data_IF_962499247230
#
_entry.id   IF_962499247230
#
_cell.length_a   1.000
_cell.length_b   1.000
_cell.length_c   1.000
_cell.angle_alpha   90.00
_cell.angle_beta   90.00
_cell.angle_gamma   90.00
#
_symmetry.space_group_name_H-M   'P 1'
#
loop_
_entity.id
_entity.type
_entity.pdbx_description
1 polymer ?
#
# COMPACT_ATOMS: atom_id res chain seq x y z
N UNK A 1 -17.79 19.70 10.65
CA UNK A 1 -17.51 18.08 10.96
C UNK A 1 -17.10 17.28 9.83
N UNK A 2 -17.69 17.02 8.56
CA UNK A 2 -17.08 16.35 7.71
C UNK A 2 -16.38 17.12 6.70
N UNK A 3 -16.12 18.14 6.47
CA UNK A 3 -14.77 18.70 6.02
C UNK A 3 -13.55 18.81 6.87
N UNK A 4 -14.15 18.19 8.35
CA UNK A 4 -12.79 17.36 8.95
C UNK A 4 -12.30 16.01 8.82
N UNK A 5 -13.33 15.19 8.53
CA UNK A 5 -13.00 13.84 8.26
C UNK A 5 -13.41 13.08 7.04
N UNK A 6 -13.21 14.36 6.30
CA UNK A 6 -13.17 13.76 4.67
C UNK A 6 -11.93 12.84 4.23
N UNK A 7 -10.65 13.62 4.71
CA UNK A 7 -10.14 13.10 3.85
C UNK A 7 -9.36 11.32 4.76
N UNK A 8 -9.90 11.49 5.87
CA UNK A 8 -9.73 9.77 6.75
C UNK A 8 -11.10 8.68 5.66
N UNK A 9 -12.24 9.66 5.51
CA UNK A 9 -12.78 8.49 4.92
C UNK A 9 -12.80 8.25 3.46
N UNK A 10 -11.85 9.35 2.95
CA UNK A 10 -11.32 9.12 1.46
C UNK A 10 -10.37 7.79 2.11
N UNK A 11 -10.02 8.27 2.84
CA UNK A 11 -8.46 6.75 2.68
C UNK A 11 -8.92 5.39 3.25
N UNK A 12 -10.15 5.15 4.07
CA UNK A 12 -11.10 4.44 4.15
C UNK A 12 -11.54 3.52 3.22
N UNK A 13 -11.93 4.13 2.09
CA UNK A 13 -11.92 3.70 0.63
C UNK A 13 -11.22 3.47 -0.27
N UNK A 14 -9.99 4.36 -0.67
CA UNK A 14 -9.27 4.57 -1.11
C UNK A 14 -8.10 3.13 -1.31
N UNK A 15 -7.93 2.94 0.11
CA UNK A 15 -6.83 2.17 0.60
C UNK A 15 -7.35 0.52 -0.50
N UNK A 16 -8.92 -0.26 -0.17
CA UNK A 16 -8.99 -1.24 -0.40
C UNK A 16 -9.28 -1.27 -2.07
N UNK A 17 -9.47 0.20 -2.68
CA UNK A 17 -10.10 0.51 -4.52
C UNK A 17 -8.05 0.47 -4.89
N UNK A 18 -7.52 1.10 -4.37
CA UNK A 18 -6.03 1.22 -4.73
C UNK A 18 -5.23 -0.61 -4.69
N UNK A 19 -5.47 -1.47 -3.33
CA UNK A 19 -5.08 -2.21 -3.35
C UNK A 19 -5.65 -3.54 -4.26
N UNK A 20 -6.93 -3.47 -4.73
CA UNK A 20 -7.86 -4.53 -5.25
C UNK A 20 -8.48 -4.25 -7.17
N UNK A 21 -8.86 -3.09 -6.91
CA UNK A 21 -9.36 -2.54 -7.98
C UNK A 21 -8.61 -1.59 -9.42
N UNK A 22 -7.51 -0.79 -8.54
CA UNK A 22 -6.77 -0.56 -9.38
C UNK A 22 -5.78 -1.27 -9.80
N UNK A 23 -5.39 -2.00 -9.03
CA UNK A 23 -4.24 -3.21 -9.01
C UNK A 23 -4.85 -4.18 -10.37
N UNK A 24 -5.93 -4.13 -10.80
CA UNK A 24 -6.36 -5.39 -11.59
C UNK A 24 -7.36 -6.45 -11.39
N UNK A 25 -6.76 -7.28 -10.12
CA UNK A 25 -6.64 -8.42 -9.73
C UNK A 25 -8.45 -8.85 -9.30
N UNK A 26 -9.05 -7.98 -9.02
CA UNK A 26 -10.75 -7.63 -8.61
C UNK A 26 -11.66 -7.40 -9.94
N UNK A 27 -11.91 -7.48 -10.38
CA UNK A 27 -12.85 -6.99 -11.72
C UNK A 27 -14.02 -5.87 -10.97
N UNK A 28 -14.57 -4.71 -11.56
CA UNK A 28 -15.67 -3.95 -11.49
C UNK A 28 -16.86 -4.69 -11.00
N UNK A 29 -17.40 -6.11 -11.18
CA UNK A 29 -18.75 -6.66 -10.76
C UNK A 29 -18.56 -6.83 -9.52
N UNK A 30 -17.24 -6.79 -8.80
CA UNK A 30 -17.05 -7.24 -7.39
C UNK A 30 -16.73 -6.17 -6.16
N UNK A 31 -17.37 -4.71 -6.95
CA UNK A 31 -17.42 -3.23 -5.98
C UNK A 31 -17.96 -3.79 -4.82
N UNK A 32 -19.21 -4.35 -5.00
CA UNK A 32 -19.67 -4.83 -3.60
C UNK A 32 -19.01 -5.04 -2.49
N UNK A 33 -17.91 -5.57 -2.62
CA UNK A 33 -16.83 -6.28 -1.81
C UNK A 33 -16.27 -4.99 -1.40
N UNK A 34 -16.19 -4.07 -1.31
CA UNK A 34 -15.35 -2.69 -0.77
C UNK A 34 -15.84 -2.86 0.52
N UNK A 35 -17.13 -3.33 0.89
CA UNK A 35 -18.03 -2.72 1.90
C UNK A 35 -16.92 -3.95 3.08
N UNK A 36 -16.74 -5.69 2.57
CA UNK A 36 -16.25 -6.12 3.66
C UNK A 36 -14.31 -5.66 3.79
N UNK A 37 -14.01 -5.32 2.42
CA UNK A 37 -12.27 -5.09 2.16
C UNK A 37 -12.35 -3.61 3.24
N UNK A 38 -12.95 -2.40 3.31
CA UNK A 38 -12.56 -0.90 4.05
C UNK A 38 -12.26 -1.26 5.24
N UNK A 39 -12.85 -2.29 5.92
CA UNK A 39 -12.73 -2.44 7.70
C UNK A 39 -11.23 -2.92 7.35
N UNK A 40 -10.70 -4.09 6.63
CA UNK A 40 -9.74 -4.39 7.08
C UNK A 40 -8.42 -3.26 6.28
N UNK A 41 -8.41 -2.89 5.08
CA UNK A 41 -7.49 -2.16 4.12
C UNK A 41 -7.57 -0.78 4.52
N UNK A 42 -8.51 0.11 4.56
CA UNK A 42 -8.90 1.17 5.10
C UNK A 42 -8.86 1.60 6.72
N UNK A 43 -9.35 0.37 7.53
CA UNK A 43 -8.85 1.03 8.85
C UNK A 43 -7.56 0.61 9.08
N UNK A 44 -6.77 -0.02 8.74
CA UNK A 44 -5.53 -0.77 8.87
C UNK A 44 -4.50 0.74 8.51
N UNK A 45 -5.02 1.39 6.91
CA UNK A 45 -4.05 2.49 6.51
C UNK A 45 -4.32 3.93 7.39
N UNK A 46 -5.51 3.56 7.86
CA UNK A 46 -6.21 4.84 8.82
C UNK A 46 -5.30 4.61 10.31
N UNK A 47 -5.33 3.53 11.23
CA UNK A 47 -4.89 3.59 12.20
C UNK A 47 -3.30 3.76 12.14
N UNK A 48 -2.56 3.17 10.97
CA UNK A 48 -0.99 3.34 10.94
C UNK A 48 -0.75 4.97 10.66
N UNK A 49 -1.82 5.59 9.75
CA UNK A 49 -1.89 7.35 9.47
C UNK A 49 -1.84 7.79 10.89
N UNK A 50 -3.09 7.68 11.57
CA UNK A 50 -3.42 8.39 12.74
C UNK A 50 -2.48 7.92 13.73
N UNK A 51 -1.95 6.98 14.23
CA UNK A 51 -1.07 6.53 15.12
C UNK A 51 0.40 7.68 14.96
N UNK A 52 0.95 6.94 14.34
CA UNK A 52 2.08 7.92 13.58
C UNK A 52 1.82 9.41 13.82
N UNK A 53 0.80 9.77 12.96
CA UNK A 53 0.97 11.62 12.83
C UNK A 53 0.56 12.04 14.17
N UNK A 54 -0.22 11.40 15.27
CA UNK A 54 -0.09 11.47 17.05
C UNK A 54 0.93 11.48 17.63
N UNK A 55 2.21 10.61 17.39
CA UNK A 55 3.14 10.41 17.58
C UNK A 55 4.59 11.13 17.27
N UNK A 56 4.02 12.15 16.23
CA UNK A 56 5.02 13.50 15.89
C UNK A 56 6.09 12.70 14.76
N UNK A 57 5.92 11.20 14.45
CA UNK A 57 6.04 10.22 13.53
C UNK A 57 6.17 10.70 12.05
N UNK A 58 7.21 10.19 11.27
CA UNK A 58 7.19 10.52 10.35
C UNK A 58 7.46 8.94 8.72
N UNK A 59 7.29 9.57 7.41
CA UNK A 59 7.17 8.56 6.54
C UNK A 59 7.90 7.22 7.11
N UNK A 60 9.46 7.25 7.32
CA UNK A 60 9.86 5.89 7.66
C UNK A 60 9.27 5.00 9.01
N UNK A 61 8.33 5.71 9.90
CA UNK A 61 7.68 4.93 10.50
C UNK A 61 5.89 4.46 9.71
N UNK A 62 5.77 5.05 8.89
CA UNK A 62 4.43 4.21 8.08
C UNK A 62 5.02 2.99 7.51
N UNK A 63 6.42 3.25 6.76
CA UNK A 63 6.40 2.02 6.04
C UNK A 63 6.75 1.15 6.67
N UNK A 64 6.95 0.80 8.16
CA UNK A 64 7.96 0.07 9.17
C UNK A 64 6.05 -0.49 9.73
N UNK A 65 5.18 0.13 10.06
CA UNK A 65 4.16 -0.02 10.17
C UNK A 65 3.17 -0.22 8.83
N UNK A 66 3.73 -0.20 7.91
CA UNK A 66 2.61 -0.55 6.57
C UNK A 66 3.43 -2.02 6.10
N UNK A 67 4.43 -2.24 6.13
CA UNK A 67 5.17 -3.87 6.09
C UNK A 67 4.58 -4.46 7.72
N UNK A 68 4.05 -4.14 8.38
CA UNK A 68 3.55 -4.87 9.88
C UNK A 68 2.06 -5.39 9.50
N UNK A 69 1.20 -4.15 8.61
CA UNK A 69 0.05 -4.46 8.12
C UNK A 69 0.45 -6.02 7.09
N UNK A 70 1.05 -6.09 6.35
CA UNK A 70 1.10 -6.68 4.93
C UNK A 70 1.56 -8.10 5.63
N UNK A 71 2.36 -8.24 6.65
CA UNK A 71 2.80 -9.25 7.02
C UNK A 71 1.56 -9.55 8.28
N UNK A 72 0.66 -9.19 8.74
CA UNK A 72 -0.65 -9.74 9.37
C UNK A 72 -1.64 -9.92 8.26
N UNK A 73 -1.72 -9.29 7.19
CA UNK A 73 -2.54 -9.54 6.29
C UNK A 73 -1.81 -10.91 5.86
N UNK A 74 -0.60 -11.22 5.40
CA UNK A 74 -0.61 -12.28 4.32
C UNK A 74 -0.11 -12.97 5.12
N UNK A 75 0.09 -12.71 6.41
CA UNK A 75 0.77 -14.25 6.89
C UNK A 75 -0.65 -14.62 8.39
N UNK A 76 -0.92 -13.65 8.77
CA UNK A 76 -2.30 -14.13 9.64
C UNK A 76 -4.11 -14.56 8.79
N UNK A 77 -4.55 -13.59 8.35
CA UNK A 77 -5.41 -13.35 7.71
C UNK A 77 -5.54 -14.22 6.59
N UNK A 78 -4.83 -14.06 5.76
CA UNK A 78 -4.67 -14.73 4.19
C UNK A 78 -4.40 -15.82 4.37
N UNK A 79 -3.09 -15.60 4.96
CA UNK A 79 -2.10 -17.12 4.98
C UNK A 79 -1.68 -17.48 3.81
N UNK A 80 -1.57 -16.81 2.72
CA UNK A 80 -0.85 -16.78 1.02
C UNK A 80 0.71 -16.81 1.33
N UNK A 81 1.34 -16.79 2.57
CA UNK A 81 2.64 -17.14 2.49
C UNK A 81 2.97 -18.14 2.49
N UNK A 82 2.14 -19.13 3.04
CA UNK A 82 2.00 -20.35 3.65
C UNK A 82 1.16 -21.34 2.76
N UNK A 83 0.26 -20.53 2.33
CA UNK A 83 -0.66 -22.05 1.66
C UNK A 83 -0.05 -21.81 -0.17
N UNK A 84 -0.26 -23.53 0.02
CA UNK A 84 0.45 -23.61 -0.99
C UNK A 84 -1.08 -23.27 -2.41
N UNK A 85 -2.05 -22.90 -2.16
CA UNK A 85 -3.12 -22.78 -3.57
C UNK A 85 -4.24 -21.88 -2.82
N UNK A 86 -3.64 -20.87 -2.40
CA UNK A 86 -3.77 -19.39 -2.17
C UNK A 86 -4.28 -18.64 -3.26
N UNK A 87 -5.86 -18.28 -3.56
CA UNK A 87 -6.32 -17.73 -4.59
C UNK A 87 -6.37 -18.72 -5.66
N UNK A 88 -6.81 -20.40 -5.56
CA UNK A 88 -6.96 -21.11 -6.49
C UNK A 88 -5.10 -20.80 -7.94
N UNK A 89 -4.28 -19.97 -6.75
CA UNK A 89 -2.85 -20.37 -7.49
C UNK A 89 -1.99 -21.20 -7.07
N UNK A 90 -0.88 -21.63 -7.49
CA UNK A 90 0.51 -21.93 -7.15
C UNK A 90 1.64 -21.02 -6.49
N UNK A 91 1.27 -19.68 -5.61
CA UNK A 91 2.49 -18.93 -5.37
C UNK A 91 3.56 -19.20 -4.64
N UNK A 92 3.42 -20.55 -4.18
CA UNK A 92 4.79 -21.02 -3.64
C UNK A 92 5.86 -22.21 -4.09
N UNK A 93 5.51 -22.11 -5.68
CA UNK A 93 6.63 -23.01 -6.42
C UNK A 93 7.90 -22.71 -6.60
N UNK A 94 8.15 -21.32 -7.01
CA UNK A 94 9.28 -20.67 -7.22
C UNK A 94 9.65 -20.05 -5.73
N UNK A 95 11.07 -20.68 -5.82
CA UNK A 95 11.49 -20.26 -4.98
C UNK A 95 11.47 -20.30 -3.90
N UNK A 96 10.81 -21.57 -3.15
CA UNK A 96 10.22 -22.47 -1.93
C UNK A 96 11.14 -22.95 -1.13
N UNK A 97 11.51 -22.04 0.02
CA UNK A 97 12.27 -22.41 1.55
C UNK A 97 11.83 -23.75 1.96
N UNK A 98 12.20 -24.87 1.93
CA UNK A 98 11.58 -25.92 2.76
C UNK A 98 11.21 -25.73 4.87
N UNK A 99 12.60 -25.01 4.97
CA UNK A 99 12.64 -24.79 6.62
C UNK A 99 11.63 -23.36 6.98
N UNK A 100 11.43 -23.13 6.17
CA UNK A 100 10.54 -21.76 6.28
C UNK A 100 9.00 -21.86 6.31
N UNK A 101 8.45 -22.56 5.23
CA UNK A 101 7.54 -23.17 4.44
C UNK A 101 7.13 -21.90 3.90
N UNK A 102 7.65 -21.39 2.78
CA UNK A 102 7.58 -19.67 2.19
C UNK A 102 7.68 -20.33 1.00
N UNK A 103 7.71 -18.91 -0.17
CA UNK A 103 8.47 -18.75 -1.13
C UNK A 103 8.76 -17.24 -0.83
N UNK A 104 10.56 -17.52 -1.46
CA UNK A 104 11.23 -16.10 -1.10
C UNK A 104 10.14 -15.00 -2.14
N UNK A 105 10.26 -15.37 -3.65
CA UNK A 105 9.84 -14.36 -4.69
C UNK A 105 8.36 -13.85 -4.42
N UNK A 106 7.56 -14.72 -3.79
CA UNK A 106 6.56 -14.48 -3.41
C UNK A 106 5.63 -13.43 -1.91
N UNK A 107 6.29 -13.58 -1.36
CA UNK A 107 6.93 -13.53 0.27
C UNK A 107 7.33 -11.67 -0.22
N UNK A 108 8.45 -11.25 -0.97
CA UNK A 108 8.63 -10.12 -1.12
C UNK A 108 7.87 -9.08 -2.20
N UNK A 109 6.95 -9.66 -2.98
CA UNK A 109 5.93 -9.62 -3.61
C UNK A 109 4.71 -8.62 -3.10
N UNK A 110 4.64 -9.78 -2.50
CA UNK A 110 2.96 -9.76 -1.64
C UNK A 110 3.27 -8.24 -0.73
N UNK A 111 4.24 -8.48 0.26
CA UNK A 111 4.64 -7.90 1.34
C UNK A 111 4.50 -6.23 0.52
N UNK A 112 5.60 -6.03 -0.41
CA UNK A 112 5.99 -4.94 -1.16
C UNK A 112 4.89 -4.53 -1.75
N UNK A 113 3.78 -5.29 -2.22
CA UNK A 113 3.01 -4.75 -2.83
C UNK A 113 2.04 -4.12 -2.09
N UNK A 114 1.57 -4.83 -0.47
CA UNK A 114 0.79 -4.21 0.24
C UNK A 114 1.96 -2.92 1.06
N UNK A 115 2.93 -3.38 1.44
CA UNK A 115 3.34 -1.71 1.78
C UNK A 115 3.40 -0.65 1.22
N UNK A 116 3.56 -0.60 -0.59
CA UNK A 116 4.21 0.80 -1.42
C UNK A 116 3.10 0.89 -1.64
N UNK A 117 2.01 0.19 -1.92
CA UNK A 117 0.70 0.57 -3.00
C UNK A 117 -0.93 0.55 -2.00
N UNK A 118 -0.91 -0.55 -1.48
CA UNK A 118 -2.40 -0.62 -0.72
C UNK A 118 -2.64 0.05 0.24
N UNK A 119 -1.08 0.39 1.08
CA UNK A 119 -1.39 1.72 2.31
C UNK A 119 -0.23 2.60 2.16
N UNK A 120 0.50 2.66 1.57
CA UNK A 120 1.32 3.89 1.25
C UNK A 120 1.21 5.00 0.51
N UNK A 121 0.68 4.26 -0.67
CA UNK A 121 0.72 5.29 -2.00
C UNK A 121 -0.75 5.78 -1.42
N UNK A 122 -1.87 4.96 -0.98
CA UNK A 122 -3.33 5.86 -0.36
C UNK A 122 -3.13 6.57 0.92
N UNK A 123 -2.50 6.22 1.59
CA UNK A 123 -1.59 7.37 2.71
C UNK A 123 -1.04 8.78 1.85
N UNK A 124 -0.49 8.78 0.65
CA UNK A 124 0.36 9.76 0.35
C UNK A 124 -0.77 10.64 -0.69
N UNK A 125 -1.84 9.88 -0.60
CA UNK A 125 -2.76 10.35 -2.08
C UNK A 125 -3.65 11.19 -1.46
N UNK A 126 -3.99 10.80 0.44
CA UNK A 126 -5.02 11.25 0.94
C UNK A 126 -4.32 12.23 1.89
N UNK A 127 -3.30 12.24 2.15
CA UNK A 127 -2.08 13.80 2.51
C UNK A 127 -2.08 14.45 1.67
N UNK A 128 -1.90 14.41 0.16
CA UNK A 128 -1.57 15.18 -0.82
C UNK A 128 -3.06 16.26 -0.63
N UNK A 129 -4.50 15.26 -0.66
CA UNK A 129 -5.51 15.94 -0.35
C UNK A 129 -5.89 16.77 0.80
N UNK A 130 -5.33 16.96 1.89
CA UNK A 130 -5.17 17.06 3.36
C UNK A 130 -4.67 18.49 3.09
N UNK A 131 -3.73 18.55 2.36
CA UNK A 131 -3.11 19.99 1.64
C UNK A 131 -2.32 20.16 3.65
N UNK A 132 -2.51 21.20 3.96
CA UNK A 132 -1.90 22.15 5.01
C UNK A 132 -2.03 20.94 6.47
N UNK A 133 -3.19 20.12 6.42
CA UNK A 133 -3.12 18.75 7.35
C UNK A 133 -2.76 18.02 7.16
N UNK A 134 -1.90 17.63 6.48
CA UNK A 134 -1.20 16.50 6.20
C UNK A 134 -0.56 15.47 7.00
N UNK A 135 -0.24 16.21 7.51
CA UNK A 135 0.56 15.88 9.49
C UNK A 135 0.02 15.79 10.41
N UNK A 136 -1.72 16.51 10.65
CA UNK A 136 -1.87 16.66 11.37
C UNK A 136 -3.01 15.58 11.92
N UNK A 137 -3.32 14.91 13.16
CA UNK A 137 -4.65 13.96 13.16
C UNK A 137 -5.87 14.33 12.95
N UNK A 138 -6.43 13.34 12.06
CA UNK A 138 -7.80 13.94 11.18
C UNK A 138 -8.98 13.17 12.09
N UNK A 139 -8.85 12.05 12.87
CA UNK A 139 -9.53 11.09 13.54
C UNK A 139 -9.52 12.07 15.38
N UNK A 140 -10.86 12.34 15.83
CA UNK A 140 -11.01 11.86 17.34
C UNK A 140 -10.10 11.01 17.82
N UNK A 141 -10.93 10.96 19.24
CA UNK A 141 -10.38 9.67 19.77
C UNK A 141 -12.16 8.82 19.89
N UNK A 142 -12.76 8.98 19.52
CA UNK A 142 -14.16 8.09 19.08
C UNK A 142 -13.51 7.84 17.45
N UNK A 143 -13.23 8.59 16.82
CA UNK A 143 -12.86 8.29 15.22
C UNK A 143 -12.33 7.21 15.11
N UNK A 144 -10.66 6.74 15.88
CA UNK A 144 -10.09 6.39 16.03
C UNK A 144 -10.30 4.47 16.40
N UNK A 145 -11.11 5.03 17.81
CA UNK A 145 -12.14 3.39 18.35
C UNK A 145 -12.71 3.36 17.68
N UNK A 146 -13.35 3.51 16.95
CA UNK A 146 -14.36 3.18 15.69
C UNK A 146 -13.32 2.60 14.35
N UNK A 147 -12.64 3.41 14.02
CA UNK A 147 -11.67 2.88 12.83
C UNK A 147 -10.81 1.21 13.91
N UNK A 148 -10.01 1.53 14.55
CA UNK A 148 -9.93 0.03 15.52
C UNK A 148 -10.66 -0.94 15.43
N UNK A 149 -12.14 -0.66 15.92
CA UNK A 149 -13.17 -1.94 15.83
C UNK A 149 -13.47 -2.60 14.77
N UNK A 150 -13.76 -1.30 13.90
CA UNK A 150 -13.98 -1.68 12.22
C UNK A 150 -13.05 -2.66 11.61
N UNK A 151 -11.61 -2.46 11.73
CA UNK A 151 -10.18 -2.88 11.49
C UNK A 151 -10.18 -4.00 12.11
N UNK A 152 -10.44 -4.28 13.60
CA UNK A 152 -10.63 -5.89 14.13
C UNK A 152 -11.28 -6.74 13.30
N UNK A 153 -12.44 -6.16 12.81
CA UNK A 153 -14.01 -6.63 12.50
C UNK A 153 -13.34 -7.39 11.06
N UNK A 154 -12.76 -6.37 10.21
CA UNK A 154 -12.11 -6.55 9.15
C UNK A 154 -11.11 -7.68 8.88
N UNK A 155 -10.29 -7.72 9.82
CA UNK A 155 -9.81 -8.94 10.26
C UNK A 155 -10.30 -10.26 10.16
N UNK A 156 -11.07 -10.44 11.26
CA UNK A 156 -12.03 -11.31 11.53
C UNK A 156 -12.69 -12.14 10.60
N UNK A 157 -13.53 -11.38 9.31
CA UNK A 157 -14.14 -11.14 8.28
C UNK A 157 -12.99 -11.86 7.18
N UNK A 158 -12.30 -11.01 6.74
CA UNK A 158 -11.24 -11.57 6.02
C UNK A 158 -10.78 -12.70 6.08
N UNK A 159 -10.00 -13.05 7.42
CA UNK A 159 -9.83 -14.31 7.67
C UNK A 159 -10.70 -15.51 7.36
N UNK A 160 -12.34 -15.53 8.05
CA UNK A 160 -13.16 -16.26 7.96
C UNK A 160 -13.59 -16.56 6.02
N UNK A 161 -13.53 -15.54 5.24
CA UNK A 161 -14.04 -15.47 3.76
C UNK A 161 -12.70 -16.83 3.24
N UNK A 162 -11.20 -15.92 3.80
CA UNK A 162 -10.22 -16.93 3.21
C UNK A 162 -10.07 -18.10 3.52
N UNK A 163 -10.31 -19.06 4.76
CA UNK A 163 -10.48 -19.67 5.21
C UNK A 163 -11.80 -20.46 4.59
N UNK A 164 -12.57 -20.68 4.69
CA UNK A 164 -13.84 -20.72 3.61
C UNK A 164 -13.39 -20.55 2.11
N UNK A 165 -12.65 -20.02 1.64
CA UNK A 165 -12.63 -20.23 0.38
C UNK A 165 -11.42 -21.15 -0.21
N UNK A 166 -9.92 -20.69 0.66
CA UNK A 166 -9.19 -21.78 0.03
C UNK A 166 -8.69 -21.94 1.46
N UNK A 167 -9.32 -23.28 2.13
CA UNK A 167 -8.96 -23.79 3.86
C UNK A 167 -7.53 -24.45 3.53
N UNK A 168 -7.02 -23.32 4.71
CA UNK A 168 -5.06 -23.57 5.24
C UNK A 168 -5.40 -23.15 5.77
N UNK A 169 -4.22 -23.64 7.04
CA UNK A 169 -4.12 -24.02 8.29
C UNK A 169 -2.24 -23.58 8.74
N UNK A 170 -2.06 -22.54 8.72
CA UNK A 170 -0.62 -22.63 8.91
C UNK A 170 -0.32 -23.09 10.33
N UNK A 171 1.18 -23.77 10.37
CA UNK A 171 1.66 -24.74 11.26
C UNK A 171 1.47 -23.85 12.61
N UNK A 172 1.95 -23.97 13.74
CA UNK A 172 1.86 -23.11 14.96
C UNK A 172 3.39 -22.80 15.10
N UNK A 173 4.25 -22.75 14.30
CA UNK A 173 5.93 -22.56 14.15
C UNK A 173 5.38 -21.08 13.64
N UNK A 174 4.52 -21.28 12.34
CA UNK A 174 4.79 -20.13 10.91
C UNK A 174 3.49 -18.98 12.10
N UNK A 175 2.62 -19.71 12.43
CA UNK A 175 1.81 -18.84 13.04
C UNK A 175 2.39 -18.25 14.57
N UNK A 176 3.25 -18.55 15.34
CA UNK A 176 4.16 -18.02 15.93
C UNK A 176 5.16 -16.96 15.67
N UNK A 177 6.08 -17.64 14.65
CA UNK A 177 7.18 -16.70 13.93
C UNK A 177 6.46 -14.88 13.35
N UNK A 178 5.31 -15.35 12.40
CA UNK A 178 4.31 -14.18 11.93
C UNK A 178 3.77 -13.26 13.28
N UNK A 179 3.94 -13.62 14.14
CA UNK A 179 3.09 -13.15 15.34
C UNK A 179 4.34 -12.02 15.75
N UNK A 180 5.40 -12.79 15.95
CA UNK A 180 6.65 -12.34 16.74
C UNK A 180 7.15 -11.34 16.11
N UNK A 181 7.31 -11.79 14.29
CA UNK A 181 7.82 -10.25 13.66
C UNK A 181 6.83 -9.36 13.73
N UNK A 182 5.51 -9.28 13.31
CA UNK A 182 4.32 -8.43 13.56
C UNK A 182 5.13 -7.37 14.75
N UNK A 183 4.64 -8.00 15.87
CA UNK A 183 5.34 -7.53 17.30
C UNK A 183 6.39 -6.64 17.17
N UNK A 184 7.37 -7.17 16.72
CA UNK A 184 8.90 -6.42 16.57
C UNK A 184 8.80 -5.14 15.56
N UNK A 185 7.72 -5.70 14.08
CA UNK A 185 7.28 -4.50 13.25
C UNK A 185 6.62 -2.77 13.93
N UNK A 186 5.52 -3.60 14.54
CA UNK A 186 4.63 -2.42 15.36
C UNK A 186 5.56 -1.78 16.34
N UNK A 187 6.37 -2.84 17.25
CA UNK A 187 7.50 -1.55 18.03
C UNK A 187 8.33 -0.84 17.50
N UNK A 188 9.05 -1.50 16.35
CA UNK A 188 10.18 -1.11 15.52
C UNK A 188 9.35 0.35 15.36
N UNK A 189 8.31 0.53 14.50
CA UNK A 189 7.43 1.51 13.70
C UNK A 189 6.84 2.86 15.08
N UNK A 190 6.47 2.15 16.02
CA UNK A 190 6.03 2.77 16.94
C UNK A 190 7.37 3.67 18.35
N UNK A 191 8.09 3.18 18.55
CA UNK A 191 9.05 3.22 19.62
C UNK A 191 10.27 3.66 18.41
N UNK A 192 10.88 3.54 17.71
CA UNK A 192 12.06 4.05 17.04
C UNK A 192 12.36 5.45 16.19
N UNK A 193 12.40 6.59 16.73
CA UNK A 193 12.04 7.54 16.15
C UNK A 193 13.37 7.99 15.02
N UNK A 194 12.57 7.76 13.81
CA UNK A 194 13.83 7.71 12.59
C UNK A 194 13.64 9.32 11.86
N UNK A 195 14.42 10.05 12.33
CA UNK A 195 14.86 11.09 11.33
C UNK A 195 15.67 11.29 10.29
N UNK A 196 15.05 11.74 8.97
CA UNK A 196 16.14 12.01 8.09
C UNK A 196 16.58 13.06 8.03
N UNK A 197 17.56 12.99 7.63
CA UNK A 197 19.30 13.78 7.97
C UNK A 197 19.07 14.39 6.95
N UNK A 198 19.13 15.91 7.31
CA UNK A 198 19.36 17.02 6.15
C UNK A 198 20.58 16.80 5.25
N UNK A 199 20.72 17.02 4.05
CA UNK A 199 21.90 16.75 3.32
C UNK A 199 22.11 17.84 2.24
N UNK A 200 23.45 18.02 1.91
CA UNK A 200 23.90 19.29 1.30
C UNK A 200 22.91 19.36 -0.54
N UNK A 201 23.18 20.11 -1.52
CA UNK A 201 22.11 20.18 -2.75
C UNK A 201 20.66 20.54 -1.72
N UNK A 202 19.77 20.62 -3.75
CA UNK A 202 18.36 20.95 -3.79
C UNK A 202 18.06 19.42 -4.13
N UNK A 203 16.59 19.34 -3.64
CA UNK A 203 15.80 18.33 -4.06
C UNK A 203 15.76 18.46 -5.84
N UNK A 204 16.21 16.64 -6.18
CA UNK A 204 15.31 17.25 -7.85
C UNK A 204 14.13 17.62 -8.21
N UNK A 205 13.67 18.09 -9.05
CA UNK A 205 12.29 18.24 -9.26
C UNK A 205 11.01 17.19 -9.20
N UNK A 206 9.74 17.57 -8.87
CA UNK A 206 9.17 16.64 -8.48
C UNK A 206 8.92 15.50 -9.74
N UNK A 207 9.01 15.98 -11.26
CA UNK A 207 8.72 15.25 -12.19
C UNK A 207 10.03 14.28 -12.02
N UNK A 208 10.91 14.50 -12.14
CA UNK A 208 11.81 13.61 -11.99
C UNK A 208 11.48 12.34 -10.42
N UNK A 209 10.68 12.74 -9.39
CA UNK A 209 10.63 11.95 -8.70
C UNK A 209 9.09 10.95 -8.85
N UNK A 210 8.84 11.30 -9.72
CA UNK A 210 7.32 10.57 -10.47
C UNK A 210 8.50 10.02 -11.30
N UNK A 211 9.06 10.28 -12.47
CA UNK A 211 9.26 9.20 -13.04
C UNK A 211 10.18 8.58 -12.45
N UNK A 212 11.02 8.65 -11.53
CA UNK A 212 11.65 7.61 -10.62
C UNK A 212 10.62 6.37 -10.20
N UNK A 213 9.85 6.94 -9.51
CA UNK A 213 8.37 6.22 -9.02
C UNK A 213 7.80 5.18 -9.85
N UNK A 214 7.68 5.90 -11.58
CA UNK A 214 6.85 5.37 -12.23
C UNK A 214 8.46 3.84 -12.91
N UNK A 215 9.34 4.54 -13.04
CA UNK A 215 10.52 3.37 -13.56
C UNK A 215 10.39 2.42 -12.63
N UNK A 216 10.94 2.59 -10.93
CA UNK A 216 10.48 1.59 -9.90
C UNK A 216 9.35 0.37 -10.00
N UNK A 217 8.33 1.52 -9.90
CA UNK A 217 7.25 0.60 -10.29
C UNK A 217 6.81 -0.56 -11.41
N UNK A 218 7.36 0.17 -12.40
CA UNK A 218 7.36 -0.53 -13.49
C UNK A 218 8.24 -1.80 -13.73
N UNK A 219 9.09 -1.69 -12.84
CA UNK A 219 10.63 -2.90 -12.92
C UNK A 219 9.77 -3.71 -11.91
N UNK A 220 8.91 -3.38 -10.57
CA UNK A 220 8.72 -3.98 -9.58
C UNK A 220 7.36 -4.60 -10.39
N UNK A 221 6.38 -4.26 -10.58
CA UNK A 221 5.08 -5.05 -11.65
C UNK A 221 5.58 -5.79 -12.89
N UNK A 222 6.39 -5.06 -13.69
CA UNK A 222 7.06 -5.68 -14.75
C UNK A 222 7.50 -7.18 -14.38
N UNK A 223 8.00 -7.50 -13.57
CA UNK A 223 8.64 -8.77 -13.15
C UNK A 223 7.27 -10.01 -13.04
N UNK A 224 6.31 -9.66 -12.99
CA UNK A 224 5.24 -10.63 -12.57
C UNK A 224 4.79 -10.56 -14.17
N UNK A 225 5.20 -9.88 -15.61
CA UNK A 225 4.70 -10.80 -16.63
C UNK A 225 6.04 -10.66 -17.52
N UNK A 226 7.37 -10.66 -16.98
CA UNK A 226 8.50 -11.34 -17.80
C UNK A 226 9.26 -12.33 -17.14
N UNK A 227 9.37 -13.24 -17.73
CA UNK A 227 9.59 -14.27 -17.11
C UNK A 227 11.64 -14.12 -17.06
N UNK A 228 11.63 -14.16 -15.80
CA UNK A 228 13.32 -14.45 -15.51
C UNK A 228 13.75 -15.84 -14.89
N UNK A 229 14.90 -16.34 -14.38
CA UNK A 229 15.10 -16.94 -13.80
C UNK A 229 14.88 -16.66 -12.05
N UNK A 230 14.51 -17.51 -11.83
CA UNK A 230 13.58 -16.69 -10.28
C UNK A 230 14.55 -16.19 -9.27
N UNK A 231 15.75 -16.19 -8.89
CA UNK A 231 16.66 -15.79 -8.49
C UNK A 231 17.18 -14.46 -8.84
N UNK A 232 17.42 -14.62 -10.22
CA UNK A 232 17.97 -13.31 -11.05
C UNK A 232 16.52 -12.17 -10.44
N UNK A 233 14.52 -12.68 -11.10
CA UNK A 233 13.88 -11.69 -10.54
C UNK A 233 14.24 -11.34 -9.23
N UNK A 234 14.16 -12.25 -8.23
CA UNK A 234 14.10 -11.70 -6.99
C UNK A 234 14.74 -10.90 -6.17
N UNK A 235 16.69 -11.20 -6.52
CA UNK A 235 17.47 -10.10 -6.87
C UNK A 235 17.31 -8.62 -7.01
N UNK A 236 16.43 -8.68 -8.39
CA UNK A 236 15.65 -7.07 -9.16
C UNK A 236 14.89 -6.53 -7.93
N UNK A 237 14.10 -7.38 -7.68
CA UNK A 237 12.64 -6.81 -6.41
C UNK A 237 13.83 -6.26 -5.47
N UNK A 238 14.61 -7.28 -5.09
CA UNK A 238 15.96 -6.24 -3.46
C UNK A 238 16.17 -5.04 -3.88
N UNK A 239 17.11 -4.87 -5.02
CA UNK A 239 17.80 -4.06 -5.51
C UNK A 239 17.00 -3.14 -6.36
N UNK A 240 15.60 -2.93 -6.69
CA UNK A 240 14.74 -1.96 -6.91
C UNK A 240 14.44 -1.49 -5.88
N UNK A 241 13.77 -1.95 -4.83
CA UNK A 241 13.23 -1.29 -3.71
C UNK A 241 14.45 -0.90 -3.17
N UNK A 242 15.40 -1.16 -2.89
CA UNK A 242 16.76 -0.73 -1.65
C UNK A 242 17.02 0.46 -2.81
N UNK A 243 17.28 0.61 -3.62
CA UNK A 243 17.33 1.75 -4.42
C UNK A 243 16.77 3.00 -4.62
N UNK A 244 15.35 2.34 -4.73
CA UNK A 244 13.94 3.44 -4.62
C UNK A 244 14.52 3.89 -3.32
N UNK A 245 13.83 3.35 -2.43
CA UNK A 245 14.27 4.09 -0.89
C UNK A 245 15.34 4.57 -0.62
N UNK A 246 16.30 4.30 -1.29
CA UNK A 246 17.99 4.84 -1.25
C UNK A 246 17.87 6.81 -1.58
N UNK A 247 17.28 6.76 -3.07
CA UNK A 247 17.08 7.94 -3.36
C UNK A 247 15.93 8.51 -3.23
N UNK A 248 14.75 8.05 -1.89
CA UNK A 248 13.76 8.97 -1.74
C UNK A 248 14.17 9.31 -0.59
N UNK A 249 14.95 8.39 0.13
CA UNK A 249 15.73 9.36 1.66
C UNK A 249 16.90 9.90 1.48
N UNK A 250 17.69 10.33 0.48
CA UNK A 250 18.72 10.77 -0.09
C UNK A 250 18.04 12.50 -0.53
N UNK A 251 16.74 12.30 -1.67
CA UNK A 251 16.23 13.60 -2.08
C UNK A 251 15.34 14.31 -0.82
N UNK A 252 15.21 13.11 -0.59
CA UNK A 252 14.07 14.06 0.57
C UNK A 252 14.60 14.68 2.11
N UNK A 253 15.98 14.28 2.08
CA UNK A 253 16.90 15.35 3.02
C UNK A 253 17.32 16.57 2.54
N UNK A 254 17.16 16.37 1.29
CA UNK A 254 18.02 18.08 0.39
C UNK A 254 16.80 19.31 0.39
N UNK A 255 17.27 20.28 0.57
CA UNK A 255 16.64 21.55 0.34
C UNK A 255 15.68 21.78 -0.89
N UNK A 256 14.50 22.36 -0.80
CA UNK A 256 13.11 22.42 -2.05
C UNK A 256 12.39 21.06 -2.01
N UNK A 257 12.39 20.18 -0.86
CA UNK A 257 11.56 18.80 -0.51
C UNK A 257 10.47 19.43 -0.54
N UNK A 258 9.20 19.49 -1.15
CA UNK A 258 8.15 19.51 -0.77
C UNK A 258 6.64 18.87 -0.59
N UNK A 259 5.48 18.85 -0.85
CA UNK A 259 4.37 18.05 -0.80
C UNK A 259 3.86 17.77 -1.85
N UNK A 260 4.46 18.37 -3.41
CA UNK A 260 4.44 17.96 -4.89
C UNK A 260 5.25 16.82 -4.81
N UNK A 261 6.45 16.71 -4.09
CA UNK A 261 7.32 15.39 -3.93
C UNK A 261 7.12 13.96 -3.62
N UNK A 262 5.93 14.52 -2.42
CA UNK A 262 5.01 13.16 -1.75
C UNK A 262 3.73 13.08 -2.47
N UNK A 263 3.51 13.73 -3.91
CA UNK A 263 2.36 13.68 -4.08
C UNK A 263 3.18 12.77 -5.92
N UNK A 264 4.13 13.58 -5.95
CA UNK A 264 4.56 12.65 -7.16
C UNK A 264 4.87 10.82 -6.99
N UNK A 265 5.02 11.09 -5.63
CA UNK A 265 6.03 9.00 -5.33
C UNK A 265 3.96 8.38 -5.44
N UNK A 266 3.26 9.02 -4.71
CA UNK A 266 1.91 8.71 -4.70
C UNK A 266 1.10 8.49 -5.97
N UNK A 267 1.60 9.40 -6.89
CA UNK A 267 0.67 9.46 -8.15
C UNK A 267 1.63 8.46 -9.32
N UNK A 268 2.98 8.18 -8.80
CA UNK A 268 3.29 7.07 -9.49
C UNK A 268 3.32 6.18 -9.17
N UNK A 269 2.97 5.63 -8.22
CA UNK A 269 2.33 4.43 -7.67
C UNK A 269 1.14 3.98 -8.60
N UNK A 270 0.51 4.70 -8.43
CA UNK A 270 -1.34 5.00 -8.70
C UNK A 270 -1.11 4.88 -10.48
N UNK A 271 -0.92 5.65 -10.73
CA UNK A 271 -0.01 5.01 -12.01
C UNK A 271 0.44 3.99 -12.78
N UNK A 272 1.16 3.43 -11.95
CA UNK A 272 2.10 2.35 -11.97
C UNK A 272 0.38 1.02 -11.81
N UNK A 273 0.06 1.27 -11.20
CA UNK A 273 -1.32 0.15 -10.95
C UNK A 273 -2.07 0.68 -12.28
N UNK A 274 -2.44 1.77 -12.31
CA UNK A 274 -3.25 1.76 -13.63
C UNK A 274 -3.14 1.60 -15.20
N UNK A 275 -1.96 1.09 -15.33
CA UNK A 275 -1.79 0.68 -16.49
C UNK A 275 -0.95 -0.78 -16.30
N UNK A 276 -0.72 -1.34 -15.49
CA UNK A 276 -0.66 -2.92 -14.64
C UNK A 276 -2.16 -3.65 -15.05
N UNK A 277 -3.27 -3.02 -14.10
CA UNK A 277 -4.59 -3.39 -14.61
C UNK A 277 -5.02 -3.59 -16.04
N UNK A 278 -4.15 -3.70 -17.16
CA UNK A 278 -4.69 -3.67 -18.05
C UNK A 278 -3.85 -5.25 -18.67
N UNK A 279 -3.06 -5.43 -18.08
CA UNK A 279 -1.99 -6.64 -18.37
C UNK A 279 -2.13 -7.66 -17.17
N UNK A 280 -2.77 -7.54 -16.14
CA UNK A 280 -3.75 -8.31 -15.16
C UNK A 280 -4.60 -9.44 -15.52
N UNK A 281 -4.52 -10.24 -14.89
CA UNK A 281 -5.59 -11.05 -15.12
C UNK A 281 -6.66 -11.44 -14.11
N UNK A 282 -8.11 -10.83 -14.01
CA UNK A 282 -8.94 -10.76 -13.03
C UNK A 282 -9.24 -12.16 -12.27
N UNK A 283 -9.03 -12.22 -11.41
CA UNK A 283 -9.91 -13.15 -10.28
C UNK A 283 -11.74 -13.40 -10.53
N UNK A 284 -12.21 -14.72 -11.19
CA UNK A 284 -13.31 -15.06 -11.00
C UNK A 284 -13.87 -14.66 -12.17
N UNK A 285 -12.83 -14.80 -13.47
CA UNK A 285 -13.41 -15.33 -14.70
C UNK A 285 -14.06 -14.04 -15.51
N UNK A 286 -13.64 -12.71 -15.03
CA UNK A 286 -15.29 -11.30 -15.63
C UNK A 286 -14.91 -11.86 -17.35
N UNK A 287 -15.59 -11.33 -18.02
CA UNK A 287 -15.92 -11.10 -19.38
C UNK A 287 -14.99 -9.93 -19.84
N UNK A 288 -13.77 -9.93 -20.81
CA UNK A 288 -13.23 -9.11 -21.27
C UNK A 288 -13.58 -7.54 -21.30
N UNK A 289 -14.42 -7.30 -21.68
CA UNK A 289 -15.28 -6.46 -22.22
C UNK A 289 -15.57 -4.96 -20.49
N UNK A 290 -15.79 -6.40 -19.59
CA UNK A 290 -16.22 -5.78 -18.41
C UNK A 290 -14.92 -5.30 -17.31
N UNK A 291 -14.25 -6.68 -17.49
CA UNK A 291 -13.04 -5.74 -17.14
C UNK A 291 -12.05 -4.62 -17.44
N UNK A 292 -11.53 -4.62 -18.71
CA UNK A 292 -11.16 -3.28 -19.30
C UNK A 292 -12.41 -2.28 -19.07
N UNK A 293 -13.25 -1.90 -19.34
CA UNK A 293 -14.38 -1.20 -18.40
C UNK A 293 -14.14 -0.68 -16.74
N UNK A 294 -13.71 -1.54 -15.79
CA UNK A 294 -13.45 -1.14 -14.61
C UNK A 294 -11.94 -0.62 -14.85
N UNK A 295 -11.10 -1.20 -15.51
CA UNK A 295 -9.86 -0.55 -15.40
C UNK A 295 -9.33 0.68 -15.98
N UNK A 296 -10.48 1.10 -17.15
CA UNK A 296 -10.58 2.37 -17.53
C UNK A 296 -11.04 3.07 -16.21
N UNK A 297 -12.60 3.03 -15.75
CA UNK A 297 -12.89 3.83 -14.85
C UNK A 297 -12.05 4.14 -13.56
N UNK A 298 -11.08 2.94 -12.51
CA UNK A 298 -10.26 3.62 -12.05
C UNK A 298 -9.51 4.06 -12.22
N UNK A 299 -8.95 4.12 -13.06
CA UNK A 299 -7.49 4.88 -13.96
C UNK A 299 -7.81 5.84 -14.07
N UNK A 300 -9.19 6.37 -14.29
CA UNK A 300 -10.02 7.55 -14.97
C UNK A 300 -10.05 8.28 -13.24
N UNK A 301 -10.52 7.43 -11.98
CA UNK A 301 -10.79 8.16 -11.26
C UNK A 301 -9.42 8.11 -10.02
N UNK A 302 -7.86 7.27 -10.71
CA UNK A 302 -6.88 7.80 -10.02
C UNK A 302 -6.33 9.28 -10.63
N UNK A 303 -6.38 9.68 -12.08
CA UNK A 303 -5.91 10.94 -12.62
C UNK A 303 -7.08 11.60 -12.14
N UNK A 304 -7.98 11.32 -11.68
CA UNK A 304 -8.74 12.71 -11.40
C UNK A 304 -8.63 12.59 -9.84
N UNK A 305 -8.32 11.72 -9.10
CA UNK A 305 -7.48 12.29 -7.82
C UNK A 305 -6.11 12.57 -7.82
N UNK A 306 -5.04 12.07 -9.15
CA UNK A 306 -4.07 12.76 -8.74
C UNK A 306 -3.84 14.37 -9.47
N UNK A 307 -4.93 14.87 -10.65
CA UNK A 307 -5.05 15.90 -10.56
C UNK A 307 -5.74 17.05 -9.42
N UNK A 308 -6.23 16.12 -9.10
CA UNK A 308 -7.28 17.34 -7.76
C UNK A 308 -6.32 17.62 -6.49
N UNK A 309 -5.34 16.40 -6.32
CA UNK A 309 -3.99 16.96 -5.11
C UNK A 309 -3.20 17.74 -6.24
N UNK A 310 -3.19 17.58 -7.33
CA UNK A 310 -2.13 18.70 -7.99
C UNK A 310 -2.58 20.06 -7.68
N UNK A 311 -3.68 20.14 -7.94
CA UNK A 311 -4.87 21.44 -7.62
C UNK A 311 -4.44 22.35 -6.50
N UNK A 312 -4.60 21.48 -5.61
CA UNK A 312 -4.86 21.67 -4.08
C UNK A 312 -3.84 22.07 -3.69
N UNK A 313 -2.70 21.43 -4.47
CA UNK A 313 -1.32 21.89 -3.27
C UNK A 313 -0.91 22.75 -4.14
N UNK A 314 -1.33 23.76 -5.20
CA UNK A 314 -0.65 24.28 -6.30
C UNK A 314 -1.83 25.62 -6.14
N UNK A 315 -2.55 25.67 -5.76
CA UNK A 315 -3.54 26.91 -5.59
C UNK A 315 -3.21 27.64 -4.30
N UNK A 316 -3.36 29.23 -4.88
CA UNK A 316 -2.76 29.82 -3.96
C UNK A 316 -3.83 30.32 -2.59
N UNK A 317 -3.12 29.99 -1.33
CA UNK A 317 -3.32 30.16 -0.08
C UNK A 317 -4.23 31.23 -0.18
N UNK A 318 -5.43 31.74 0.11
CA UNK A 318 -6.21 32.68 -0.01
C UNK A 318 -5.74 33.28 1.30
N UNK A 319 -5.10 34.75 0.73
CA UNK A 319 -4.85 35.58 2.26
C UNK A 319 -6.06 35.45 2.83
N UNK A 320 -5.49 35.00 4.33
CA UNK A 320 -6.07 35.18 5.59
C UNK A 320 -5.32 36.52 5.84
N UNK A 321 -7.05 37.55 5.74
CA UNK A 321 -7.45 38.76 5.67
C UNK A 321 -8.43 38.82 7.32
#
# INVERSE_FOLDING_TARGET
MLRRSAPAIGLFFLAPLVAEFLLGNLPITFLPAVVALAPLYGGGALLIREVTRRLGLGWPNILILALAYAVLEEGLTTQSLFNPDYADAHLLVDGYLPALGIAVPWTLYVLGLHTFWSVSASILMMEAVAGERRTTPWLGRTGLIVTGVLFALGIAISTAITMQQWPYTATAGQFTATAIILALLIAAGLLIKIKIKPRQGTAPSALTVLIATLVAGAVFQGLTVVSLPTWIGTAVWVLDVVVFLTLVALWSGREGWTDLHYLAIGAGALLTYAWHSFVETPTGGAALAIDLTGNALFTAAALTLIWFAHRRLTAPTPLKV
#
